data_IF_187340954781
#
_entry.id   IF_187340954781
#
_cell.length_a   1.000
_cell.length_b   1.000
_cell.length_c   1.000
_cell.angle_alpha   90.00
_cell.angle_beta   90.00
_cell.angle_gamma   90.00
#
_symmetry.space_group_name_H-M   'P 1'
#
loop_
_entity.id
_entity.type
_entity.pdbx_description
1 polymer ?
#
# COMPACT_ATOMS: atom_id res chain seq x y z
N UNK A 1 -0.59 36.96 -0.92
CA UNK A 1 -0.78 35.12 -0.15
C UNK A 1 0.51 34.89 -1.37
N UNK A 2 0.77 35.55 -2.40
CA UNK A 2 1.99 34.19 -3.49
C UNK A 2 3.47 34.38 -2.32
N UNK A 3 3.80 35.05 -1.43
CA UNK A 3 4.80 34.61 -0.93
C UNK A 3 4.57 33.62 0.35
N UNK A 4 3.47 33.85 0.88
CA UNK A 4 3.10 32.77 1.80
C UNK A 4 3.22 32.12 1.31
N UNK A 5 2.82 31.35 0.13
CA UNK A 5 2.63 29.93 -0.70
C UNK A 5 3.98 29.74 -0.72
N UNK A 6 4.81 30.11 -1.54
CA UNK A 6 6.31 30.16 -1.53
C UNK A 6 6.89 29.47 -0.14
N UNK A 7 6.91 30.29 0.86
CA UNK A 7 7.20 29.94 2.29
C UNK A 7 6.29 28.58 2.65
N UNK A 8 5.38 28.56 2.44
CA UNK A 8 4.73 26.83 3.32
C UNK A 8 5.31 25.89 2.29
N UNK A 9 5.47 26.14 0.78
CA UNK A 9 6.09 24.79 0.28
C UNK A 9 7.96 24.72 0.20
N UNK A 10 8.23 25.86 0.71
CA UNK A 10 9.79 25.89 1.58
C UNK A 10 9.66 25.03 2.68
N UNK A 11 9.23 25.20 3.79
CA UNK A 11 8.54 24.40 4.75
C UNK A 11 8.05 23.08 4.52
N UNK A 12 7.20 22.75 3.76
CA UNK A 12 6.75 21.70 3.86
C UNK A 12 8.33 20.98 2.81
N UNK A 13 8.87 21.22 2.32
CA UNK A 13 9.98 20.57 1.44
C UNK A 13 11.14 20.37 2.52
N UNK A 14 11.03 20.94 3.89
CA UNK A 14 11.94 21.03 4.66
C UNK A 14 11.46 19.78 6.09
N UNK A 15 10.43 19.45 5.99
CA UNK A 15 9.66 18.89 6.85
C UNK A 15 9.90 17.25 5.76
N UNK A 16 9.85 16.87 4.65
CA UNK A 16 9.96 16.10 3.94
C UNK A 16 11.79 15.51 3.74
N UNK A 17 12.27 16.43 3.49
CA UNK A 17 14.01 16.17 3.58
C UNK A 17 14.02 15.02 4.83
N UNK A 18 13.39 15.76 5.98
CA UNK A 18 14.12 15.24 7.03
C UNK A 18 13.01 13.58 7.49
N UNK A 19 12.35 13.20 7.05
CA UNK A 19 11.64 12.44 7.39
C UNK A 19 10.05 12.77 7.03
N UNK A 20 9.79 13.49 6.67
CA UNK A 20 7.74 13.60 6.42
C UNK A 20 7.41 13.96 7.86
N UNK A 21 7.28 12.82 8.78
CA UNK A 21 6.57 12.95 10.18
C UNK A 21 6.37 13.79 11.21
N UNK A 22 6.62 14.99 10.69
CA UNK A 22 6.98 16.42 11.14
C UNK A 22 5.70 17.56 10.94
N UNK A 23 5.55 18.88 12.02
CA UNK A 23 5.18 20.15 11.18
C UNK A 23 6.58 20.80 11.76
N UNK A 24 6.97 22.02 10.24
CA UNK A 24 7.48 22.84 10.29
C UNK A 24 7.05 24.31 10.20
N UNK A 25 6.79 25.06 11.05
CA UNK A 25 7.25 26.68 11.77
C UNK A 25 8.03 27.79 11.61
N UNK A 26 7.65 28.46 10.16
CA UNK A 26 9.29 29.47 10.45
C UNK A 26 8.08 30.54 10.26
N UNK A 27 8.71 31.74 11.33
CA UNK A 27 8.14 33.07 10.91
C UNK A 27 8.52 33.83 10.07
N UNK A 28 7.40 34.97 9.29
CA UNK A 28 8.06 35.33 8.10
C UNK A 28 8.98 36.83 8.47
N UNK A 29 10.12 35.79 9.03
CA UNK A 29 11.55 36.57 9.33
C UNK A 29 12.34 35.94 9.01
N UNK A 30 13.27 36.77 8.12
CA UNK A 30 14.43 35.85 7.56
C UNK A 30 16.03 35.53 8.24
N UNK A 31 15.69 36.13 9.84
CA UNK A 31 16.69 36.37 10.74
C UNK A 31 16.50 34.53 11.76
N UNK A 32 15.11 34.32 11.46
CA UNK A 32 14.63 33.21 12.38
C UNK A 32 14.53 31.90 12.04
N UNK A 33 15.12 31.01 12.47
CA UNK A 33 15.44 29.52 12.54
C UNK A 33 14.49 29.09 12.29
N UNK A 34 13.68 27.96 11.49
CA UNK A 34 12.46 27.06 11.44
C UNK A 34 12.11 26.29 12.67
N UNK A 35 11.02 26.07 13.25
CA UNK A 35 11.10 25.22 14.53
C UNK A 35 10.10 24.36 14.13
N UNK A 36 11.16 22.81 14.60
CA UNK A 36 10.28 21.57 14.04
C UNK A 36 9.60 20.79 15.09
N UNK A 37 8.41 20.13 15.02
CA UNK A 37 7.39 19.93 16.09
C UNK A 37 7.26 18.44 15.18
N UNK A 38 7.58 17.56 16.24
CA UNK A 38 7.42 15.87 15.92
C UNK A 38 8.45 15.48 15.19
N UNK A 39 8.44 14.50 14.67
CA UNK A 39 9.74 14.03 14.37
C UNK A 39 10.76 13.33 15.48
N UNK A 40 10.28 13.09 16.35
CA UNK A 40 10.52 12.56 17.55
C UNK A 40 11.43 11.25 17.65
N UNK A 41 11.00 10.12 16.58
CA UNK A 41 12.12 9.18 16.05
C UNK A 41 13.11 9.70 15.31
N UNK A 42 14.00 10.67 15.14
CA UNK A 42 15.14 10.15 14.23
C UNK A 42 15.37 8.52 14.29
N UNK A 43 14.40 7.82 14.25
CA UNK A 43 14.57 6.87 13.57
C UNK A 43 14.04 6.86 12.63
N UNK A 44 14.76 7.72 11.83
CA UNK A 44 15.19 6.92 10.20
C UNK A 44 15.69 5.29 10.83
N UNK A 45 14.62 4.63 10.49
CA UNK A 45 14.82 3.64 10.16
C UNK A 45 15.62 3.35 9.33
N UNK A 46 16.74 3.29 9.15
CA UNK A 46 17.58 2.56 8.02
C UNK A 46 17.31 0.97 8.41
N UNK A 47 15.93 1.23 7.63
CA UNK A 47 15.67 -0.29 7.16
C UNK A 47 16.88 -1.02 6.55
N UNK A 48 17.49 -1.53 7.07
CA UNK A 48 18.77 -2.40 6.58
C UNK A 48 18.29 -2.96 5.38
N UNK A 49 18.80 -2.61 4.37
CA UNK A 49 18.27 -3.75 3.13
C UNK A 49 18.38 -5.06 3.52
N UNK A 50 19.72 -5.36 4.48
CA UNK A 50 19.04 -6.81 5.43
C UNK A 50 18.09 -7.30 5.68
N UNK A 51 17.48 -6.16 6.17
CA UNK A 51 15.49 -6.43 7.04
C UNK A 51 15.27 -6.93 6.37
N UNK A 52 14.87 -6.02 5.29
CA UNK A 52 13.56 -5.58 4.03
C UNK A 52 14.25 -7.45 3.05
N UNK A 53 15.36 -7.48 2.79
CA UNK A 53 15.43 -8.91 2.47
C UNK A 53 15.00 -9.89 3.01
N UNK A 54 15.73 -9.79 4.48
CA UNK A 54 14.92 -10.80 5.05
C UNK A 54 13.14 -11.32 5.41
N UNK A 55 12.61 -10.48 5.30
CA UNK A 55 11.45 -10.00 5.16
C UNK A 55 10.19 -10.23 3.95
N UNK A 56 11.45 -10.20 2.74
CA UNK A 56 11.26 -10.47 1.40
C UNK A 56 11.11 -12.27 1.16
N UNK A 57 12.42 -12.71 1.97
CA UNK A 57 12.25 -13.81 1.80
C UNK A 57 11.40 -15.02 2.61
N UNK A 58 10.87 -13.90 3.85
CA UNK A 58 10.01 -14.67 4.52
C UNK A 58 8.83 -15.31 3.77
N UNK A 59 8.72 -13.74 3.09
CA UNK A 59 7.21 -13.82 2.19
C UNK A 59 7.14 -14.58 0.90
N UNK A 60 8.65 -14.58 0.19
CA UNK A 60 8.28 -15.79 -0.52
C UNK A 60 8.34 -16.95 -0.80
N UNK A 61 9.01 -17.68 0.76
CA UNK A 61 9.02 -18.54 0.93
C UNK A 61 7.19 -18.91 1.88
N UNK A 62 6.39 -18.46 2.21
CA UNK A 62 5.07 -18.27 2.47
C UNK A 62 3.88 -18.21 1.39
N UNK A 63 4.43 -17.38 -0.03
CA UNK A 63 3.95 -17.72 -1.25
C UNK A 63 4.41 -19.29 -2.05
N UNK A 64 5.48 -19.54 -2.01
CA UNK A 64 5.68 -21.17 -1.91
C UNK A 64 5.08 -22.02 -1.42
N UNK A 65 4.62 -22.07 -0.39
CA UNK A 65 4.01 -22.72 0.87
C UNK A 65 2.08 -22.79 0.59
N UNK A 66 1.94 -22.06 -0.57
CA UNK A 66 0.28 -22.29 -0.85
C UNK A 66 0.14 -22.09 -2.32
N UNK A 67 -0.95 -22.64 -2.50
CA UNK A 67 -1.54 -22.99 -4.34
C UNK A 67 -2.33 -21.14 -4.82
N UNK A 68 -2.35 -20.79 -3.97
CA UNK A 68 -3.06 -19.36 -4.78
C UNK A 68 -2.44 -18.22 -3.48
N UNK A 69 -2.32 -16.66 -4.34
CA UNK A 69 -2.31 -15.79 -3.33
C UNK A 69 -3.18 -14.73 -3.53
N UNK A 70 -4.24 -14.02 -2.67
CA UNK A 70 -4.88 -12.69 -3.04
C UNK A 70 -4.23 -11.30 -2.25
N UNK A 71 -4.52 -10.73 -2.83
CA UNK A 71 -3.83 -9.43 -2.66
C UNK A 71 -4.92 -8.01 -2.32
N UNK A 72 -4.83 -7.83 -1.08
CA UNK A 72 -6.23 -7.02 -1.19
C UNK A 72 -5.67 -5.38 -0.45
N UNK A 73 -6.03 -4.46 -0.84
CA UNK A 73 -5.95 -3.10 -0.20
C UNK A 73 -7.27 -2.70 1.08
N UNK A 74 -7.59 -1.88 1.25
CA UNK A 74 -8.50 -1.24 2.53
C UNK A 74 -9.62 -1.16 1.56
N UNK A 75 -10.92 -0.67 2.32
CA UNK A 75 -12.10 -0.77 1.78
C UNK A 75 -12.77 0.50 1.02
N UNK A 76 -11.94 1.47 1.01
CA UNK A 76 -12.36 2.86 0.40
C UNK A 76 -10.82 2.75 -0.56
N UNK A 77 -11.02 2.07 -1.52
CA UNK A 77 -9.40 1.67 -2.85
C UNK A 77 -8.98 3.10 -2.90
N UNK A 78 -8.47 3.29 -2.80
CA UNK A 78 -7.71 4.45 -3.36
C UNK A 78 -6.08 4.10 -4.20
N UNK A 79 -5.15 4.79 -5.18
CA UNK A 79 -4.78 4.74 -6.01
C UNK A 79 -3.24 3.62 -5.04
N UNK A 80 -3.03 4.50 -4.03
CA UNK A 80 -1.80 4.15 -3.33
C UNK A 80 -2.12 2.84 -2.52
N UNK A 81 -3.54 2.07 -2.24
CA UNK A 81 -3.77 0.74 -1.99
C UNK A 81 -4.03 -0.33 -3.29
N UNK A 82 -4.07 0.56 -4.11
CA UNK A 82 -4.55 -0.12 -5.73
C UNK A 82 -3.01 -0.33 -6.03
N UNK A 83 -1.97 0.66 -6.42
CA UNK A 83 -0.69 0.61 -6.54
C UNK A 83 0.33 -0.37 -5.65
N UNK A 84 -0.35 -0.18 -4.09
CA UNK A 84 0.60 -1.55 -3.49
C UNK A 84 -0.21 -3.06 -3.67
N UNK A 85 -1.44 -3.25 -4.25
CA UNK A 85 -1.89 -4.06 -4.42
C UNK A 85 -1.20 -4.60 -5.55
N UNK A 86 -1.13 -3.82 -6.42
CA UNK A 86 -0.77 -4.55 -7.52
C UNK A 86 0.93 -4.75 -7.57
N UNK A 87 1.45 -4.18 -7.31
CA UNK A 87 2.89 -4.00 -7.04
C UNK A 87 3.17 -5.58 -6.37
N UNK A 88 2.63 -5.76 -5.06
CA UNK A 88 2.83 -7.31 -4.36
C UNK A 88 1.64 -8.22 -4.72
N UNK A 89 1.08 -8.00 -5.86
CA UNK A 89 0.57 -9.32 -6.65
C UNK A 89 1.88 -9.63 -8.16
N UNK A 90 2.45 -8.32 -8.69
CA UNK A 90 3.32 -8.81 -9.36
C UNK A 90 4.73 -9.45 -9.16
N UNK A 91 4.90 -9.22 -7.29
CA UNK A 91 5.86 -9.46 -6.87
C UNK A 91 5.15 -11.06 -6.51
N UNK A 92 4.36 -11.44 -5.95
CA UNK A 92 3.70 -13.03 -6.00
C UNK A 92 3.92 -13.72 -7.78
N UNK A 93 3.38 -13.00 -8.82
CA UNK A 93 3.55 -13.72 -9.72
C UNK A 93 4.78 -14.04 -10.04
N UNK A 94 5.90 -13.52 -9.79
CA UNK A 94 7.09 -14.50 -9.86
C UNK A 94 7.41 -15.73 -9.35
N UNK A 95 6.27 -16.34 -8.35
CA UNK A 95 6.74 -17.21 -7.44
C UNK A 95 5.31 -18.12 -7.44
N UNK A 96 4.32 -17.32 -7.72
CA UNK A 96 3.37 -18.47 -8.60
C UNK A 96 2.43 -17.59 -9.34
N UNK A 97 1.66 -18.55 -10.55
CA UNK A 97 0.92 -18.37 -11.48
C UNK A 97 -0.47 -17.94 -11.03
N UNK A 98 -0.72 -18.49 -9.75
CA UNK A 98 -2.51 -18.25 -9.10
C UNK A 98 -2.17 -16.67 -7.83
N UNK A 99 -1.32 -15.75 -8.48
CA UNK A 99 -1.68 -14.58 -8.17
C UNK A 99 -2.67 -13.65 -8.50
N UNK A 100 -3.47 -12.77 -7.55
CA UNK A 100 -4.55 -11.63 -7.61
C UNK A 100 -4.28 -10.13 -6.40
N UNK A 101 -4.68 -9.11 -7.36
CA UNK A 101 -4.74 -8.33 -6.66
C UNK A 101 -6.19 -8.05 -6.61
N UNK A 102 -6.84 -7.90 -5.82
CA UNK A 102 -8.49 -7.83 -5.64
C UNK A 102 -9.09 -6.76 -5.38
N UNK A 103 -9.90 -6.14 -6.50
CA UNK A 103 -10.78 -4.94 -6.03
C UNK A 103 -12.05 -5.39 -5.82
N UNK A 104 -12.96 -4.65 -5.50
CA UNK A 104 -14.88 -4.57 -4.80
C UNK A 104 -14.76 -3.30 -6.60
N UNK A 105 -15.71 -3.87 -7.43
CA UNK A 105 -16.14 -3.44 -8.50
C UNK A 105 -17.35 -2.75 -8.39
N UNK A 106 -17.80 -2.89 -7.03
CA UNK A 106 -19.44 -2.15 -6.69
C UNK A 106 -19.03 -0.50 -5.81
N UNK A 107 -17.45 -0.42 -5.42
CA UNK A 107 -17.37 0.20 -4.36
C UNK A 107 -15.98 1.29 -5.00
N UNK A 108 -16.00 1.27 -6.02
CA UNK A 108 -14.72 1.97 -6.75
C UNK A 108 -14.84 3.25 -7.46
N UNK A 109 -14.46 4.36 -6.87
CA UNK A 109 -14.52 5.94 -7.53
C UNK A 109 -14.05 5.68 -9.15
N UNK A 110 -14.51 6.69 -9.97
CA UNK A 110 -14.33 7.01 -11.29
C UNK A 110 -13.06 7.00 -11.49
N UNK A 111 -12.01 7.78 -10.74
CA UNK A 111 -10.44 7.42 -11.05
C UNK A 111 -10.01 6.00 -10.87
N UNK A 112 -9.96 5.17 -10.06
CA UNK A 112 -9.98 3.69 -9.83
C UNK A 112 -10.56 2.66 -10.66
N UNK A 113 -11.75 3.13 -11.17
CA UNK A 113 -12.52 2.61 -12.40
C UNK A 113 -11.32 2.58 -13.52
N UNK A 114 -11.05 3.70 -14.00
CA UNK A 114 -9.93 4.23 -14.93
C UNK A 114 -8.83 3.53 -14.97
N UNK A 115 -8.25 3.52 -13.52
CA UNK A 115 -7.14 2.62 -13.29
C UNK A 115 -7.44 1.31 -13.50
N UNK A 116 -7.83 0.53 -12.92
CA UNK A 116 -8.41 -0.66 -13.32
C UNK A 116 -8.35 -1.52 -14.66
N UNK A 117 -9.47 -0.19 -15.57
CA UNK A 117 -9.53 -0.37 -17.13
C UNK A 117 -8.34 -0.29 -17.72
N UNK A 118 -7.34 0.65 -17.29
CA UNK A 118 -6.40 0.47 -17.89
C UNK A 118 -5.40 -0.43 -17.97
N UNK A 119 -4.46 -0.94 -16.10
CA UNK A 119 -3.83 -2.15 -16.08
C UNK A 119 -4.53 -3.11 -16.75
N UNK A 120 -6.01 -3.66 -16.79
CA UNK A 120 -7.25 -4.76 -17.35
C UNK A 120 -6.39 -4.92 -18.81
N UNK A 121 -6.65 -3.96 -19.50
CA UNK A 121 -6.17 -3.19 -20.73
C UNK A 121 -4.75 -3.85 -21.44
N UNK A 122 -3.89 -3.70 -20.47
CA UNK A 122 -1.67 -3.23 -20.28
C UNK A 122 -1.93 -4.99 -20.45
N UNK A 123 -2.76 -5.41 -19.32
CA UNK A 123 -2.60 -7.16 -19.15
C UNK A 123 -1.31 -7.33 -18.26
N UNK A 124 -0.46 -6.53 -17.38
CA UNK A 124 0.66 -6.54 -16.58
C UNK A 124 0.26 -7.28 -15.34
N UNK A 125 -0.94 -7.06 -15.01
CA UNK A 125 -1.37 -7.52 -13.77
C UNK A 125 -2.56 -8.55 -13.68
N UNK A 126 -2.49 -9.50 -12.96
CA UNK A 126 -3.82 -10.25 -13.16
C UNK A 126 -4.66 -9.26 -11.51
N UNK A 127 -5.59 -8.68 -12.28
CA UNK A 127 -6.89 -8.09 -11.41
C UNK A 127 -7.94 -8.90 -11.14
N UNK A 128 -8.58 -9.35 -9.97
CA UNK A 128 -9.70 -9.89 -10.01
C UNK A 128 -11.21 -9.26 -8.79
N UNK A 129 -12.09 -9.19 -9.82
CA UNK A 129 -13.07 -8.60 -9.05
C UNK A 129 -13.34 -9.86 -7.77
N UNK A 130 -13.68 -9.03 -6.10
CA UNK A 130 -14.38 -9.58 -5.35
C UNK A 130 -14.95 -10.87 -5.64
N UNK A 131 -16.30 -10.11 -5.71
CA UNK A 131 -17.00 -11.80 -6.25
C UNK A 131 -16.20 -12.83 -7.19
N UNK A 132 -15.69 -13.04 -7.73
CA UNK A 132 -15.19 -14.11 -8.25
C UNK A 132 -13.84 -14.40 -7.59
N UNK A 133 -13.20 -13.64 -6.58
CA UNK A 133 -12.14 -14.50 -5.66
C UNK A 133 -12.40 -14.68 -4.90
N UNK A 134 -14.17 -14.81 -4.15
CA UNK A 134 -14.70 -15.44 -2.93
C UNK A 134 -15.05 -16.75 -3.82
N UNK A 135 -15.07 -17.11 -4.85
CA UNK A 135 -15.10 -18.50 -5.48
C UNK A 135 -13.86 -19.25 -5.70
N UNK A 136 -13.29 -18.57 -5.56
CA UNK A 136 -11.50 -19.64 -6.01
C UNK A 136 -11.14 -19.65 -4.84
N UNK A 137 -11.12 -18.91 -3.64
CA UNK A 137 -10.86 -19.09 -2.22
C UNK A 137 -10.59 -20.45 -2.17
N UNK A 138 -9.41 -21.16 -1.48
CA UNK A 138 -9.36 -22.69 -1.10
C UNK A 138 -8.50 -22.78 0.33
N UNK A 139 -8.93 -24.14 1.37
CA UNK A 139 -7.55 -23.87 2.05
C UNK A 139 -6.56 -23.88 2.61
N UNK A 140 -5.71 -23.75 1.57
CA UNK A 140 -4.68 -23.28 0.68
C UNK A 140 -4.16 -22.38 0.29
N UNK A 141 -5.06 -21.02 0.63
CA UNK A 141 -5.26 -19.84 -0.09
C UNK A 141 -4.14 -18.85 1.04
N UNK A 142 -3.62 -17.72 0.32
CA UNK A 142 -2.96 -16.63 1.71
C UNK A 142 -3.63 -15.68 1.00
N UNK A 143 -4.20 -14.60 2.04
CA UNK A 143 -4.60 -13.31 1.75
C UNK A 143 -3.40 -12.43 2.63
N UNK A 144 -2.97 -11.46 1.44
CA UNK A 144 -1.76 -10.59 1.62
C UNK A 144 -2.62 -9.35 2.17
N UNK A 145 -2.28 -8.33 2.76
CA UNK A 145 -3.31 -7.00 3.31
C UNK A 145 -1.89 -6.02 2.83
N UNK A 146 -2.56 -4.90 2.49
CA UNK A 146 -1.53 -4.31 2.11
C UNK A 146 -2.51 -2.51 2.36
N UNK A 147 -1.27 -2.00 2.59
CA UNK A 147 -1.91 -0.32 2.90
C UNK A 147 -2.75 0.31 4.10
N UNK A 148 -2.88 -0.77 4.51
CA UNK A 148 -3.87 -0.99 6.34
C UNK A 148 -2.73 -1.64 7.06
N UNK A 149 -3.56 -1.16 8.45
CA UNK A 149 -3.14 -2.02 9.53
C UNK A 149 -3.91 -2.56 10.77
N UNK A 150 -4.90 -2.25 9.97
CA UNK A 150 -6.26 -2.85 11.29
C UNK A 150 -7.20 -3.76 10.09
N UNK A 151 -7.95 -5.15 10.69
CA UNK A 151 -8.38 -5.97 9.65
C UNK A 151 -9.69 -5.13 9.52
N UNK A 152 -10.57 -4.43 10.21
CA UNK A 152 -11.94 -3.74 9.97
C UNK A 152 -11.60 -2.59 8.77
N UNK A 153 -10.22 -2.42 8.24
CA UNK A 153 -10.40 -1.89 7.00
C UNK A 153 -10.33 -2.35 5.92
N UNK A 154 -9.85 -4.13 5.80
CA UNK A 154 -9.58 -4.74 5.01
C UNK A 154 -10.95 -4.57 3.76
N UNK A 155 -10.89 -4.57 2.60
CA UNK A 155 -11.48 -5.06 1.23
C UNK A 155 -12.97 -5.49 1.61
N UNK A 156 -12.76 -6.98 2.26
CA UNK A 156 -14.19 -7.16 2.56
C UNK A 156 -14.28 -7.88 3.68
N UNK A 157 -14.42 -7.89 5.34
CA UNK A 157 -14.82 -8.77 6.63
C UNK A 157 -14.92 -10.01 5.68
N UNK A 158 -16.06 -10.69 4.76
CA UNK A 158 -16.52 -12.16 4.37
C UNK A 158 -15.67 -12.45 3.55
N UNK A 159 -14.56 -11.52 2.90
CA UNK A 159 -13.45 -12.16 2.31
C UNK A 159 -12.30 -12.23 2.98
N UNK A 160 -12.07 -11.78 3.85
CA UNK A 160 -11.25 -11.87 5.39
C UNK A 160 -11.05 -12.78 5.75
N UNK A 161 -12.63 -13.37 6.31
CA UNK A 161 -12.87 -14.78 7.19
C UNK A 161 -12.87 -16.08 6.06
N UNK A 162 -12.37 -16.08 4.58
CA UNK A 162 -12.54 -17.70 4.00
C UNK A 162 -10.88 -17.89 4.40
N UNK A 163 -10.17 -16.77 4.86
CA UNK A 163 -8.58 -17.44 4.91
C UNK A 163 -8.62 -18.08 5.76
N UNK A 164 -7.45 -18.59 6.18
CA UNK A 164 -6.59 -19.18 7.52
C UNK A 164 -4.97 -19.30 7.67
N UNK A 165 -4.98 -18.10 6.93
CA UNK A 165 -2.88 -17.54 6.64
C UNK A 165 -3.54 -16.34 5.66
N UNK A 166 -3.34 -15.59 6.22
CA UNK A 166 -2.73 -13.52 5.91
C UNK A 166 -1.53 -12.90 6.98
N UNK A 167 -1.02 -12.43 5.82
CA UNK A 167 -0.25 -11.41 5.95
C UNK A 167 -0.57 -9.77 6.42
#
# INVERSE_FOLDING_TARGET
HEQIGKVALLNLNLAEVRGGDQAVVKENDELKNPVYFGGGSAASVKRTRTRTRAMMTAISDKIRSVDQVFVVGHKNLDMDALGSAVGMQLFASNITENSYAVYDADQMSPDIERAVKFLEKEGVTKLLPLANAMRLVTKRSLLILVDHSKTALTLSKDFYELFTQTI
#
